data_IF_944099542058
#
_entry.id   IF_944099542058
#
_cell.length_a   1.000
_cell.length_b   1.000
_cell.length_c   1.000
_cell.angle_alpha   90.00
_cell.angle_beta   90.00
_cell.angle_gamma   90.00
#
_symmetry.space_group_name_H-M   'P 1'
#
loop_
_entity.id
_entity.type
_entity.pdbx_description
1 polymer ?
#
# COMPACT_ATOMS: atom_id res chain seq x y z
N UNK A 1 -10.06 10.15 -22.15
CA UNK A 1 -9.19 9.78 -21.14
C UNK A 1 -9.11 8.26 -20.30
N UNK A 2 -8.37 7.33 -20.10
CA UNK A 2 -7.99 6.09 -19.70
C UNK A 2 -8.36 6.17 -18.55
N UNK A 3 -9.35 5.92 -17.63
CA UNK A 3 -10.31 5.44 -16.48
C UNK A 3 -9.38 4.38 -15.58
N UNK A 4 -8.18 4.75 -15.12
CA UNK A 4 -7.70 3.51 -14.43
C UNK A 4 -8.04 2.68 -13.21
N UNK A 5 -8.97 1.42 -13.77
CA UNK A 5 -9.43 0.82 -13.52
C UNK A 5 -9.50 -0.27 -11.88
N UNK A 6 -7.88 0.32 -11.42
CA UNK A 6 -7.57 -0.63 -10.64
C UNK A 6 -6.06 0.33 -9.82
N UNK A 7 -6.60 0.61 -8.43
CA UNK A 7 -5.49 1.55 -7.78
C UNK A 7 -5.14 0.82 -6.54
N UNK A 8 -4.06 0.30 -6.85
CA UNK A 8 -3.30 -0.02 -5.07
C UNK A 8 -2.84 0.22 -4.26
N UNK A 9 -2.58 0.42 -3.41
CA UNK A 9 -2.17 0.46 -1.95
C UNK A 9 -1.46 0.06 -1.18
N UNK A 10 -0.55 0.29 -0.43
CA UNK A 10 -0.13 -0.38 0.81
C UNK A 10 -0.19 0.80 1.63
N UNK A 11 -0.52 -0.06 3.09
CA UNK A 11 -0.62 0.66 4.16
C UNK A 11 0.78 -0.06 5.62
N UNK A 12 1.57 0.22 6.02
CA UNK A 12 2.21 -0.02 7.46
C UNK A 12 1.44 -0.02 8.65
N UNK A 13 1.52 -1.28 8.94
CA UNK A 13 0.59 -0.99 10.35
C UNK A 13 1.39 -0.52 11.38
N UNK A 14 1.42 0.14 12.17
CA UNK A 14 2.26 0.92 13.33
C UNK A 14 2.56 -0.51 14.44
N UNK A 15 3.91 -0.72 14.37
CA UNK A 15 4.20 -1.84 15.70
C UNK A 15 3.57 -1.51 16.75
N UNK A 16 2.83 -2.44 17.52
CA UNK A 16 2.76 -2.25 18.78
C UNK A 16 4.05 -2.66 19.88
N UNK A 17 3.95 -2.16 20.88
CA UNK A 17 5.30 -2.47 22.16
C UNK A 17 5.78 -3.71 21.79
N UNK A 18 5.35 -4.85 20.99
CA UNK A 18 5.97 -6.28 20.91
C UNK A 18 6.28 -7.20 20.10
N UNK A 19 6.24 -6.01 19.14
CA UNK A 19 6.88 -6.52 17.82
C UNK A 19 8.07 -6.02 17.32
N UNK A 20 9.22 -7.17 16.79
CA UNK A 20 9.94 -6.51 16.25
C UNK A 20 9.99 -6.17 15.19
N UNK A 21 10.36 -4.71 14.53
CA UNK A 21 10.36 -4.02 13.61
C UNK A 21 10.96 -5.40 11.98
N UNK A 22 9.84 -5.93 11.33
CA UNK A 22 10.87 -6.48 10.24
C UNK A 22 11.30 -5.31 9.56
N UNK A 23 12.70 -5.39 8.78
CA UNK A 23 13.40 -4.89 8.31
C UNK A 23 12.54 -4.24 7.06
N UNK A 24 11.80 -3.46 7.05
CA UNK A 24 11.33 -2.75 5.76
C UNK A 24 11.48 -0.99 5.41
N UNK A 25 12.07 -0.97 4.37
CA UNK A 25 12.30 0.33 3.91
C UNK A 25 11.16 1.09 2.69
N UNK A 26 10.87 2.00 2.73
CA UNK A 26 9.98 2.81 2.43
C UNK A 26 10.46 3.75 1.30
N UNK A 27 10.60 3.69 -0.50
CA UNK A 27 11.28 4.53 -0.99
C UNK A 27 10.28 5.21 -1.51
N UNK A 28 10.42 6.27 -1.56
CA UNK A 28 9.35 7.25 -1.90
C UNK A 28 9.74 7.67 -3.37
N UNK A 29 11.27 7.46 -4.40
CA UNK A 29 11.65 7.73 -5.53
C UNK A 29 10.51 7.72 -6.75
N UNK A 30 10.54 8.50 -7.75
CA UNK A 30 9.50 8.23 -9.18
C UNK A 30 10.25 7.48 -9.68
N UNK A 31 9.56 6.77 -10.59
CA UNK A 31 8.20 7.27 -10.96
C UNK A 31 6.93 6.32 -10.14
N UNK A 32 7.10 5.57 -8.98
CA UNK A 32 6.18 5.20 -8.32
C UNK A 32 6.57 4.91 -6.93
N UNK A 33 6.32 4.78 -5.79
CA UNK A 33 7.00 4.77 -4.43
C UNK A 33 6.60 3.17 -4.38
N UNK A 34 8.02 2.81 -3.94
CA UNK A 34 8.28 1.10 -3.82
C UNK A 34 8.78 1.06 -1.79
N UNK A 35 7.97 -0.28 -1.51
CA UNK A 35 8.18 -0.99 -0.35
C UNK A 35 9.27 -2.32 -0.40
N UNK A 36 10.23 -1.95 -0.10
CA UNK A 36 11.29 -2.44 0.26
C UNK A 36 11.10 -3.51 1.77
N UNK A 37 11.37 -4.77 1.65
CA UNK A 37 10.87 -6.02 3.35
C UNK A 37 12.06 -6.55 2.61
N UNK A 38 12.99 -6.67 3.68
CA UNK A 38 14.39 -7.84 3.81
C UNK A 38 13.94 -8.80 4.68
N UNK A 39 14.11 -9.63 4.30
CA UNK A 39 13.89 -10.92 5.31
C UNK A 39 14.86 -11.63 6.20
N UNK A 40 15.09 -11.34 7.57
CA UNK A 40 16.42 -11.95 8.02
C UNK A 40 16.42 -13.25 8.15
N UNK A 41 17.88 -13.68 7.40
CA UNK A 41 18.55 -15.09 7.26
C UNK A 41 18.46 -15.81 8.77
N UNK A 42 17.58 -16.92 9.29
CA UNK A 42 17.85 -18.23 9.62
C UNK A 42 19.08 -18.65 9.73
N UNK A 43 20.31 -18.53 10.65
CA UNK A 43 21.33 -19.27 10.84
C UNK A 43 21.33 -20.45 11.35
N UNK A 44 20.09 -21.09 11.56
CA UNK A 44 20.09 -22.38 12.50
C UNK A 44 20.51 -23.23 11.49
N UNK A 45 20.30 -23.20 10.07
CA UNK A 45 19.99 -24.61 9.18
C UNK A 45 21.32 -25.54 8.37
N UNK A 46 22.46 -24.61 8.53
CA UNK A 46 23.38 -25.56 7.85
C UNK A 46 23.71 -25.67 6.68
N UNK A 47 22.33 -25.21 5.88
CA UNK A 47 22.01 -25.59 4.40
C UNK A 47 22.24 -24.39 3.84
N UNK A 48 22.82 -24.62 2.18
CA UNK A 48 23.11 -23.31 1.06
C UNK A 48 21.21 -22.34 1.10
N UNK A 49 21.85 -21.69 2.24
CA UNK A 49 20.26 -20.72 2.15
C UNK A 49 20.51 -19.60 1.21
N UNK A 50 19.68 -20.18 -0.39
CA UNK A 50 20.14 -19.18 -1.44
C UNK A 50 18.67 -18.32 -1.71
N UNK A 51 17.25 -18.44 -0.21
CA UNK A 51 16.06 -17.79 -0.32
C UNK A 51 16.33 -16.56 -0.53
N UNK A 52 15.30 -15.92 -1.46
CA UNK A 52 14.98 -14.38 -1.70
C UNK A 52 14.93 -13.61 -0.51
N UNK A 53 15.85 -12.64 0.02
CA UNK A 53 15.79 -11.70 1.11
C UNK A 53 15.19 -10.82 1.12
N UNK A 54 15.23 -9.89 -0.35
CA UNK A 54 14.87 -8.89 -0.21
C UNK A 54 13.65 -8.95 -1.57
N UNK A 55 12.87 -8.44 -1.24
CA UNK A 55 11.19 -8.52 -1.67
C UNK A 55 11.01 -6.77 -1.93
N UNK A 56 11.17 -6.17 -3.41
CA UNK A 56 10.68 -4.89 -3.61
C UNK A 56 9.31 -4.97 -4.70
N UNK A 57 8.36 -4.25 -4.10
CA UNK A 57 6.96 -4.02 -4.57
C UNK A 57 6.90 -2.42 -4.81
N UNK A 58 5.84 -2.31 -6.06
CA UNK A 58 5.71 -1.08 -6.66
C UNK A 58 4.36 -0.56 -6.29
N UNK A 59 4.01 0.52 -5.63
CA UNK A 59 2.79 0.73 -5.90
C UNK A 59 2.00 2.40 -5.95
N UNK A 60 0.55 2.51 -6.25
CA UNK A 60 0.62 3.95 -6.67
C UNK A 60 0.92 4.72 -5.30
N UNK A 61 0.10 4.44 -3.51
CA UNK A 61 0.56 4.96 -2.70
C UNK A 61 1.14 3.88 -1.58
N UNK A 62 1.83 4.80 -0.85
CA UNK A 62 2.29 3.74 0.49
C UNK A 62 2.19 4.85 1.41
N UNK A 63 1.65 4.36 2.61
CA UNK A 63 1.52 4.79 3.91
C UNK A 63 2.04 4.22 5.40
N UNK A 64 2.83 5.42 5.47
CA UNK A 64 4.02 4.79 6.53
C UNK A 64 3.05 4.83 7.97
N UNK A 65 3.89 4.66 8.85
CA UNK A 65 2.81 3.84 10.11
C UNK A 65 2.41 5.26 11.18
N UNK A 66 2.72 6.55 10.25
CA UNK A 66 2.68 7.82 10.37
C UNK A 66 1.05 8.33 9.86
N UNK A 67 0.55 7.34 9.04
CA UNK A 67 -0.68 7.91 8.20
C UNK A 67 -1.69 7.95 9.01
N UNK A 68 -2.70 8.44 9.07
CA UNK A 68 -3.68 9.36 10.08
C UNK A 68 -4.59 8.50 9.11
N UNK A 69 -5.79 8.09 9.50
CA UNK A 69 -6.71 7.34 9.04
C UNK A 69 -7.70 8.03 8.15
N UNK A 70 -7.74 9.67 8.50
CA UNK A 70 -8.34 10.63 7.64
C UNK A 70 -8.35 10.65 6.41
N UNK A 71 -6.96 10.79 5.98
CA UNK A 71 -5.80 10.87 4.98
C UNK A 71 -6.07 9.43 4.22
N UNK A 72 -6.26 8.26 4.53
CA UNK A 72 -6.33 7.07 3.86
C UNK A 72 -7.77 7.25 3.01
N UNK A 73 -8.87 7.69 3.92
CA UNK A 73 -10.07 7.66 3.24
C UNK A 73 -9.95 8.69 2.65
N UNK A 74 -9.55 9.85 2.99
CA UNK A 74 -9.45 11.10 1.77
C UNK A 74 -9.26 10.58 0.18
N UNK A 75 -7.85 9.59 0.18
CA UNK A 75 -7.29 9.15 -0.86
C UNK A 75 -7.80 8.39 -1.42
N UNK A 76 -8.11 7.15 -0.50
CA UNK A 76 -9.15 6.10 -1.59
C UNK A 76 -10.50 5.94 -1.45
N UNK A 77 -11.34 6.54 -0.42
CA UNK A 77 -12.88 5.89 -0.38
C UNK A 77 -13.15 7.34 -0.92
N UNK A 78 -12.65 8.88 -0.94
CA UNK A 78 -13.45 9.44 -1.25
C UNK A 78 -13.86 9.76 -2.91
N UNK A 79 -12.50 9.50 -3.51
CA UNK A 79 -13.01 9.41 -5.38
C UNK A 79 -13.93 8.44 -5.59
N UNK A 80 -13.86 7.02 -4.94
CA UNK A 80 -14.79 6.04 -5.18
C UNK A 80 -15.86 6.49 -5.18
N UNK A 81 -16.08 7.04 -3.60
CA UNK A 81 -17.68 7.74 -3.18
C UNK A 81 -18.56 8.17 -3.49
N UNK A 82 -17.74 9.91 -4.24
CA UNK A 82 -18.26 10.70 -5.67
C UNK A 82 -18.50 9.60 -6.48
N UNK A 83 -17.35 8.98 -7.07
CA UNK A 83 -17.83 8.36 -8.55
C UNK A 83 -19.10 7.54 -8.48
N UNK A 84 -19.80 6.78 -7.24
CA UNK A 84 -21.07 6.08 -7.18
C UNK A 84 -21.58 7.53 -7.16
N UNK A 85 -21.35 8.50 -6.27
CA UNK A 85 -22.85 9.19 -6.13
C UNK A 85 -22.92 10.03 -7.47
N UNK A 86 -22.44 10.03 -8.26
CA UNK A 86 -22.42 10.97 -10.04
C UNK A 86 -23.02 9.76 -10.66
N UNK A 87 -22.68 8.43 -10.48
CA UNK A 87 -23.60 7.61 -11.22
C UNK A 87 -24.87 7.02 -11.07
N UNK A 88 -25.64 7.68 -9.42
CA UNK A 88 -26.80 7.35 -9.06
C UNK A 88 -27.51 8.74 -9.94
N UNK A 89 -26.56 9.87 -9.77
CA UNK A 89 -27.66 11.06 -9.90
C UNK A 89 -27.85 10.78 -11.59
N UNK A 90 -26.75 10.62 -12.46
CA UNK A 90 -27.28 10.14 -13.85
C UNK A 90 -28.26 9.60 -13.87
N UNK A 91 -28.27 8.37 -13.35
CA UNK A 91 -29.56 7.78 -12.84
C UNK A 91 -30.99 8.09 -13.13
N UNK A 92 -30.66 8.67 -11.43
CA UNK A 92 -32.19 9.75 -11.17
C UNK A 92 -32.94 10.63 -11.90
N UNK A 93 -31.52 11.44 -12.78
CA UNK A 93 -32.51 12.13 -13.72
C UNK A 93 -32.78 11.83 -14.88
N UNK A 94 -33.13 10.52 -15.44
CA UNK A 94 -33.84 9.97 -16.60
C UNK A 94 -35.12 9.79 -16.09
N UNK A 95 -35.91 9.85 -14.71
CA UNK A 95 -37.27 10.20 -14.70
C UNK A 95 -37.33 11.63 -14.89
#
# INVERSE_FOLDING_TARGET
MVKETIRVYARVKPLGRRQQAGSYSVDNEEPLPSLEITVPRDLGDGFINNKRESYKFKFQKIFDQEAKQDVIFDSIAKPVAEWKTSEISEETCLY
#
